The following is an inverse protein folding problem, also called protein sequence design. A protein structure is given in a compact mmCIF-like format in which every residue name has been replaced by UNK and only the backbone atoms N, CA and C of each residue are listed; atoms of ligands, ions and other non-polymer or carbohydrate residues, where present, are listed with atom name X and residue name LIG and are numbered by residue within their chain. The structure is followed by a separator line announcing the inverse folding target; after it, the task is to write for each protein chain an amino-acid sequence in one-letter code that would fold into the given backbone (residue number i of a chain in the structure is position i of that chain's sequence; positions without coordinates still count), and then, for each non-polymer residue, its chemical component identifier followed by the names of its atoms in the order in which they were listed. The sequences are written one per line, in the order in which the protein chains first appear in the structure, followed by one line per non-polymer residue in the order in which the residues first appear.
data_IF_891997471569
#
_entry.id   IF_891997471569
#
_cell.length_a   1.000
_cell.length_b   1.000
_cell.length_c   1.000
_cell.angle_alpha   90.00
_cell.angle_beta   90.00
_cell.angle_gamma   90.00
#
_symmetry.space_group_name_H-M   'P 1'
#
loop_
_entity.id
_entity.type
_entity.pdbx_description
1 polymer ?
#
# COMPACT_ATOMS: atom_id res chain seq x y z
N UNK A 1 -0.74 19.28 -9.77
CA UNK A 1 -1.11 18.00 -9.59
C UNK A 1 -0.63 17.09 -10.42
N UNK A 2 0.11 17.32 -11.62
CA UNK A 2 0.94 16.03 -12.76
C UNK A 2 2.30 15.99 -11.80
N UNK A 3 3.11 16.46 -11.63
CA UNK A 3 4.08 16.37 -10.74
C UNK A 3 4.53 15.46 -9.26
N UNK A 4 2.84 15.10 -8.60
CA UNK A 4 3.47 14.36 -7.55
C UNK A 4 3.27 12.82 -8.15
N UNK A 5 2.12 12.80 -9.01
CA UNK A 5 1.97 11.38 -9.48
C UNK A 5 3.12 10.44 -10.24
N UNK A 6 3.74 11.96 -11.39
CA UNK A 6 5.41 11.22 -11.45
C UNK A 6 6.25 10.66 -10.53
N UNK A 7 5.82 11.80 -9.12
CA UNK A 7 7.56 11.76 -8.18
C UNK A 7 6.45 10.21 -7.45
N UNK A 8 5.57 9.64 -7.26
CA UNK A 8 4.86 8.70 -6.80
C UNK A 8 5.31 7.23 -7.47
N UNK A 9 5.49 7.45 -8.74
CA UNK A 9 5.66 6.35 -9.69
C UNK A 9 7.16 5.84 -9.81
N UNK A 10 7.77 6.93 -9.63
CA UNK A 10 9.00 6.95 -9.37
C UNK A 10 9.61 6.46 -8.07
N UNK A 11 8.76 6.81 -7.08
CA UNK A 11 8.98 6.19 -5.76
C UNK A 11 8.87 4.59 -5.99
N UNK A 12 7.58 4.50 -6.12
CA UNK A 12 7.21 2.70 -6.44
C UNK A 12 8.51 1.83 -7.39
N UNK A 13 9.14 2.59 -8.20
CA UNK A 13 9.88 2.13 -9.39
C UNK A 13 11.15 1.71 -8.79
N UNK A 14 12.22 2.98 -7.36
CA UNK A 14 12.64 2.47 -6.51
C UNK A 14 12.46 1.14 -5.48
N UNK A 15 11.35 0.43 -5.53
CA UNK A 15 10.81 -0.61 -4.69
C UNK A 15 10.26 0.04 -3.70
N UNK A 16 10.17 1.62 -3.25
CA UNK A 16 9.66 1.88 -2.22
C UNK A 16 8.12 1.71 -1.97
N UNK A 17 7.32 1.87 -0.66
CA UNK A 17 5.69 1.43 -0.88
C UNK A 17 5.02 2.98 -0.60
N UNK A 18 4.07 2.78 -0.90
CA UNK A 18 2.97 4.07 -0.64
C UNK A 18 1.85 3.75 0.33
N UNK A 19 1.90 4.05 1.42
CA UNK A 19 0.81 3.78 2.16
C UNK A 19 -0.51 4.79 2.11
N UNK A 20 -1.47 4.23 2.91
CA UNK A 20 -2.81 5.20 3.16
C UNK A 20 -3.34 4.38 4.19
N UNK A 21 -3.52 4.89 5.59
CA UNK A 21 -4.50 4.81 6.42
C UNK A 21 -5.59 4.91 6.33
N UNK A 22 -6.63 3.69 6.44
CA UNK A 22 -7.98 3.36 6.45
C UNK A 22 -8.80 2.90 7.53
N UNK A 23 -9.81 3.08 7.55
CA UNK A 23 -10.65 2.73 8.52
C UNK A 23 -10.67 0.79 8.55
N UNK A 24 -10.38 0.00 9.66
CA UNK A 24 -10.46 -1.08 9.50
C UNK A 24 -12.49 -1.53 10.32
N UNK A 25 -12.43 -2.98 10.07
CA UNK A 25 -13.65 -3.25 9.81
C UNK A 25 -13.31 -3.99 11.59
N UNK A 26 -12.31 -4.15 12.35
CA UNK A 26 -12.40 -4.46 13.69
C UNK A 26 -12.10 -2.82 14.92
N UNK A 27 -12.22 -2.99 15.85
CA UNK A 27 -11.96 -1.69 16.12
C UNK A 27 -10.40 -1.52 16.94
N UNK A 28 -10.21 -2.57 16.95
CA UNK A 28 -8.47 -2.81 17.36
C UNK A 28 -7.36 -3.00 16.66
N UNK A 29 -8.12 -2.51 15.57
CA UNK A 29 -7.06 -2.78 14.47
C UNK A 29 -7.00 -1.34 13.67
N UNK A 30 -5.47 -1.11 12.73
CA UNK A 30 -5.90 -0.30 12.23
C UNK A 30 -5.21 -1.02 10.69
N UNK A 31 -6.22 -0.35 9.51
CA UNK A 31 -5.71 -0.80 8.65
C UNK A 31 -5.25 -0.02 7.44
N UNK A 32 -4.16 -0.34 6.66
CA UNK A 32 -3.59 0.28 5.83
C UNK A 32 -3.67 -0.17 4.59
N UNK A 33 -3.82 0.31 3.21
CA UNK A 33 -3.70 0.18 1.83
C UNK A 33 -2.14 0.34 1.61
N UNK A 34 -2.04 -0.71 1.39
CA UNK A 34 -0.10 -1.06 0.78
C UNK A 34 0.18 -1.22 -0.78
N UNK A 35 0.68 -0.50 -1.40
CA UNK A 35 0.82 -0.25 -2.76
C UNK A 35 2.51 -0.04 -3.19
N UNK A 36 2.48 -1.10 -4.24
CA UNK A 36 4.23 -1.49 -4.58
C UNK A 36 4.55 -1.34 -6.03
N UNK A 37 5.38 -1.30 -6.19
CA UNK A 37 5.76 -2.08 -8.02
C UNK A 37 5.60 -3.40 -7.69
N UNK A 38 5.43 -4.35 -8.66
CA UNK A 38 6.24 -5.59 -8.93
C UNK A 38 8.08 -5.87 -10.05
N UNK A 39 8.61 -6.64 -8.84
CA UNK A 39 9.91 -6.59 -8.94
C UNK A 39 10.28 -7.60 -10.05
N UNK A 40 9.51 -8.50 -10.92
CA UNK A 40 9.99 -9.15 -11.29
C UNK A 40 9.80 -9.17 -13.00
N UNK A 41 10.62 -9.89 -13.82
CA UNK A 41 10.77 -10.01 -15.18
C UNK A 41 9.84 -10.59 -16.02
N UNK A 42 9.42 -11.59 -14.79
CA UNK A 42 8.21 -12.32 -15.45
C UNK A 42 6.57 -12.34 -15.46
N UNK A 43 6.36 -11.29 -14.53
CA UNK A 43 5.45 -10.94 -14.15
C UNK A 43 4.25 -9.36 -15.14
N UNK A 44 3.38 -9.76 -15.59
CA UNK A 44 2.59 -9.01 -16.80
C UNK A 44 2.43 -7.79 -16.18
N UNK A 45 2.41 -7.86 -14.79
CA UNK A 45 1.84 -6.30 -13.55
C UNK A 45 3.04 -5.69 -13.38
N UNK A 46 2.63 -4.34 -13.13
CA UNK A 46 3.81 -3.28 -13.01
C UNK A 46 3.19 -3.11 -11.59
N UNK A 47 2.08 -2.97 -10.98
CA UNK A 47 1.35 -2.72 -9.61
C UNK A 47 0.82 -3.69 -9.01
N UNK A 48 1.27 -4.03 -7.50
CA UNK A 48 0.16 -4.61 -6.87
C UNK A 48 -0.15 -3.82 -5.48
N UNK A 49 -1.41 -4.06 -5.42
CA UNK A 49 -2.23 -3.56 -4.01
C UNK A 49 -2.77 -4.48 -2.95
N UNK A 50 -2.66 -4.38 -1.75
CA UNK A 50 -3.76 -4.84 -0.63
C UNK A 50 -3.30 -4.05 0.17
N UNK A 51 -4.81 -4.82 1.73
CA UNK A 51 -4.82 -3.90 2.85
C UNK A 51 -4.16 -4.60 3.26
N UNK A 52 -3.14 -4.20 4.51
CA UNK A 52 -3.24 -4.76 5.69
C UNK A 52 -3.61 -4.15 7.18
N UNK A 53 -4.11 -5.30 7.93
CA UNK A 53 -4.93 -4.62 9.24
C UNK A 53 -3.85 -5.19 10.59
N UNK A 54 -3.24 -4.31 11.56
CA UNK A 54 -2.35 -4.56 12.45
C UNK A 54 -3.12 -4.30 13.81
N UNK A 55 -2.91 -4.57 14.88
CA UNK A 55 -3.86 -4.65 15.79
C UNK A 55 -3.21 -3.32 16.95
N UNK A 56 -3.78 -2.42 17.23
CA UNK A 56 -3.22 -1.29 17.61
C UNK A 56 -2.56 -1.37 18.83
N UNK A 57 -2.58 -2.56 19.69
CA UNK A 57 -2.09 -2.68 20.43
C UNK A 57 -0.35 -3.14 20.48
N UNK A 58 -0.30 -3.72 19.06
CA UNK A 58 1.00 -4.22 18.48
C UNK A 58 2.06 -3.79 18.14
N UNK A 59 1.62 -2.47 17.60
CA UNK A 59 1.74 -1.18 16.83
C UNK A 59 2.57 -0.18 18.21
N UNK A 60 1.67 -0.06 19.38
CA UNK A 60 1.94 0.94 20.54
C UNK A 60 2.86 0.68 20.92
N UNK A 61 2.85 -1.33 21.37
CA UNK A 61 4.03 -1.72 22.58
C UNK A 61 5.32 -2.19 21.25
N UNK A 62 5.18 -1.69 20.39
CA UNK A 62 6.44 -2.06 19.36
C UNK A 62 7.23 -3.47 19.47
N UNK A 63 6.08 -4.33 19.16
CA UNK A 63 6.59 -5.50 18.95
C UNK A 63 6.33 -6.17 17.36
N UNK A 64 6.70 -7.22 17.24
CA UNK A 64 7.25 -7.23 15.57
C UNK A 64 5.81 -7.47 15.30
N UNK A 65 5.19 -6.80 14.67
CA UNK A 65 3.99 -6.69 13.72
C UNK A 65 4.13 -7.65 12.68
N UNK A 66 5.36 -7.76 12.17
CA UNK A 66 5.37 -8.86 11.07
C UNK A 66 4.87 -9.92 11.70
N UNK A 67 4.76 -10.40 12.70
CA UNK A 67 4.58 -11.79 12.69
C UNK A 67 2.81 -12.00 13.41
N UNK A 68 2.52 -10.86 13.21
CA UNK A 68 0.61 -10.73 14.34
C UNK A 68 -0.57 -9.97 13.03
N UNK A 69 0.00 -9.16 12.11
CA UNK A 69 -0.95 -9.17 11.17
C UNK A 69 -1.50 -9.61 10.22
N UNK A 70 -2.56 -8.96 9.64
CA UNK A 70 -3.51 -9.55 8.63
C UNK A 70 -3.17 -9.17 7.45
N UNK A 71 -3.53 -9.95 6.38
CA UNK A 71 -3.36 -9.13 5.10
C UNK A 71 -4.46 -9.80 4.29
N UNK A 72 -4.99 -8.66 3.60
CA UNK A 72 -5.41 -9.59 1.93
C UNK A 72 -4.63 -9.81 0.91
N UNK A 73 -5.58 -10.74 -0.32
CA UNK A 73 -4.60 -11.32 -1.27
C UNK A 73 -4.38 -9.98 -1.83
N UNK A 74 -3.37 -10.06 -3.04
CA UNK A 74 -2.69 -9.09 -3.56
C UNK A 74 -3.79 -8.41 -5.09
N UNK A 75 -4.22 -7.36 -5.16
CA UNK A 75 -4.51 -7.40 -6.34
C UNK A 75 -3.41 -6.50 -7.22
N UNK A 76 -3.60 -6.76 -8.68
CA UNK A 76 -2.44 -6.54 -9.34
C UNK A 76 -3.10 -5.47 -10.64
N UNK A 77 -2.28 -4.91 -11.01
CA UNK A 77 -2.45 -4.35 -12.41
C UNK A 77 -1.18 -4.23 -13.42
N UNK A 78 -1.84 -4.04 -14.66
CA UNK A 78 -0.59 -3.59 -15.54
C UNK A 78 0.23 -2.37 -15.92
N UNK A 79 -0.78 -1.38 -15.92
CA UNK A 79 -0.68 -0.17 -15.50
C UNK A 79 -1.67 1.26 -14.77
N UNK A 80 -1.04 2.22 -14.59
CA UNK A 80 -1.32 3.21 -14.42
C UNK A 80 -2.87 3.29 -14.28
N UNK A 81 -3.52 3.68 -15.34
CA UNK A 81 -4.75 3.76 -15.91
C UNK A 81 -5.69 2.79 -15.19
N UNK A 82 -5.57 1.50 -14.80
CA UNK A 82 -6.01 0.58 -14.54
C UNK A 82 -6.26 0.86 -12.80
N UNK A 83 -4.77 0.96 -12.59
CA UNK A 83 -5.11 1.31 -10.81
C UNK A 83 -5.39 2.60 -10.61
N UNK A 84 -5.56 3.70 -11.12
CA UNK A 84 -6.17 4.91 -11.11
C UNK A 84 -7.87 4.42 -11.03
N UNK A 85 -8.01 3.72 -12.17
CA UNK A 85 -9.67 3.31 -12.19
C UNK A 85 -10.19 2.40 -10.63
N UNK A 86 -9.38 1.51 -10.43
CA UNK A 86 -9.64 0.62 -9.01
C UNK A 86 -9.85 1.95 -8.11
N UNK A 87 -8.52 2.76 -7.74
CA UNK A 87 -8.22 3.85 -7.01
C UNK A 87 -9.84 4.30 -6.79
N UNK A 88 -10.30 5.04 -7.78
CA UNK A 88 -11.40 6.16 -7.92
C UNK A 88 -12.62 5.01 -7.37
N UNK A 89 -12.59 3.92 -7.86
CA UNK A 89 -13.92 3.10 -7.54
C UNK A 89 -13.92 2.88 -5.83
N UNK A 90 -13.22 2.91 -5.35
CA UNK A 90 -13.31 2.86 -3.86
C UNK A 90 -12.67 4.52 -2.83
N UNK A 91 -12.67 5.50 -4.50
CA UNK A 91 -13.23 6.96 -3.70
C UNK A 91 -11.84 7.44 -3.07
N UNK A 92 -10.67 6.56 -3.21
CA UNK A 92 -9.03 7.05 -2.97
C UNK A 92 -8.46 7.84 -3.92
N UNK A 93 -7.31 8.37 -3.86
CA UNK A 93 -6.56 9.13 -5.26
C UNK A 93 -5.39 8.49 -4.78
N UNK A 94 -4.21 8.21 -6.03
CA UNK A 94 -2.78 8.14 -5.58
C UNK A 94 -2.56 8.98 -4.98
N UNK A 95 -2.71 10.66 -4.64
CA UNK A 95 -2.04 11.47 -4.15
C UNK A 95 -2.37 11.16 -2.64
N UNK A 96 -3.40 10.60 -1.85
CA UNK A 96 -3.71 10.26 -0.47
C UNK A 96 -2.83 9.87 -0.02
N UNK A 97 -2.13 8.85 -0.66
CA UNK A 97 -1.12 8.12 -0.03
C UNK A 97 -0.10 8.72 0.53
N UNK A 98 1.34 8.60 1.15
CA UNK A 98 2.37 8.78 1.52
C UNK A 98 3.23 8.03 1.25
N UNK A 99 4.59 8.39 1.30
CA UNK A 99 5.65 7.56 1.02
C UNK A 99 6.25 6.67 2.40
N UNK A 100 6.39 5.77 2.51
CA UNK A 100 7.47 4.79 2.81
C UNK A 100 8.66 4.12 3.03
N UNK A 101 9.31 4.22 3.29
CA UNK A 101 10.61 3.80 3.08
C UNK A 101 10.91 3.02 3.97
N UNK A 102 10.35 2.31 4.83
CA UNK A 102 10.28 0.83 5.02
C UNK A 102 9.54 -0.17 4.33
N UNK A 103 10.26 -0.90 4.06
CA UNK A 103 9.49 -2.32 3.35
C UNK A 103 9.16 -3.38 4.11
N UNK A 104 9.46 -3.55 5.44
CA UNK A 104 9.52 -4.27 6.15
C UNK A 104 8.13 -4.09 7.18
N UNK A 105 7.86 -2.63 7.53
CA UNK A 105 6.26 -2.34 8.69
C UNK A 105 6.82 -2.55 9.84
N UNK A 106 6.47 -1.53 10.70
CA UNK A 106 5.28 -0.68 10.59
C UNK A 106 5.60 0.44 10.79
N UNK A 107 4.99 1.97 10.52
CA UNK A 107 5.70 3.26 10.13
C UNK A 107 6.02 3.91 11.14
#
# INVERSE_FOLDING_TARGET
MANKKIKYLNYLRNNHLLVLETTSVCQDEIAWIVLSSCEDQDNDYSFKIRTECFKKNDIENGYDVIGNHSFSEYIYFNDLQSLDMYLNSINIRLEDFIESWNCDYPL
#
